data_IF_186676082567
#
_entry.id   IF_186676082567
#
_cell.length_a   1.000
_cell.length_b   1.000
_cell.length_c   1.000
_cell.angle_alpha   90.00
_cell.angle_beta   90.00
_cell.angle_gamma   90.00
#
_symmetry.space_group_name_H-M   'P 1'
#
loop_
_entity.id
_entity.type
_entity.pdbx_description
1 polymer ?
#
# COMPACT_ATOMS: atom_id res chain seq x y z
N UNK A 1 -20.79 -10.73 -2.86
CA UNK A 1 -19.52 -11.07 -2.82
C UNK A 1 -18.45 -10.40 -2.52
N UNK A 2 -17.38 -10.63 -1.11
CA UNK A 2 -16.11 -9.87 -1.30
C UNK A 2 -14.97 -10.58 -1.81
N UNK A 3 -13.84 -9.29 -1.72
CA UNK A 3 -12.78 -9.13 -2.67
C UNK A 3 -11.92 -10.09 -2.12
N UNK A 4 -11.44 -11.44 -2.49
CA UNK A 4 -10.84 -12.46 -2.19
C UNK A 4 -9.39 -12.35 -1.77
N UNK A 5 -8.30 -11.01 -1.49
CA UNK A 5 -7.20 -10.58 -1.03
C UNK A 5 -7.65 -9.83 -0.66
N UNK A 6 -8.31 -8.65 0.33
CA UNK A 6 -8.55 -7.46 1.00
C UNK A 6 -9.88 -7.80 1.91
N UNK A 7 -11.13 -8.46 1.40
CA UNK A 7 -12.21 -8.87 2.35
C UNK A 7 -13.32 -7.54 2.31
N UNK A 8 -13.03 -6.53 1.39
CA UNK A 8 -13.65 -5.36 0.77
C UNK A 8 -15.22 -6.30 0.40
N UNK A 9 -16.27 -5.38 0.43
CA UNK A 9 -17.72 -5.89 -0.30
C UNK A 9 -17.34 -5.47 -2.22
N UNK A 10 -17.48 -6.54 -2.68
CA UNK A 10 -17.23 -6.34 -4.00
C UNK A 10 -15.97 -5.87 -4.60
N UNK A 11 -16.19 -4.98 -5.62
CA UNK A 11 -15.33 -4.27 -6.72
C UNK A 11 -14.55 -2.60 -5.30
N UNK A 12 -15.29 -2.93 -4.78
CA UNK A 12 -14.89 -1.09 -3.46
C UNK A 12 -13.87 -0.77 -3.25
N UNK A 13 -12.66 -2.06 -3.19
CA UNK A 13 -11.57 -1.65 -2.73
C UNK A 13 -10.79 -0.89 -4.33
N UNK A 14 -11.29 -1.70 -5.35
CA UNK A 14 -10.89 -1.08 -6.37
C UNK A 14 -11.25 0.45 -7.17
N UNK A 15 -12.79 0.74 -6.32
CA UNK A 15 -12.78 1.75 -6.81
C UNK A 15 -12.80 3.12 -6.04
N UNK A 16 -12.59 2.72 -4.65
CA UNK A 16 -11.99 3.62 -3.86
C UNK A 16 -10.81 3.83 -4.01
N UNK A 17 -9.68 2.93 -4.29
CA UNK A 17 -8.33 3.36 -5.06
C UNK A 17 -8.34 4.06 -6.13
N UNK A 18 -9.20 3.83 -6.99
CA UNK A 18 -8.97 4.34 -8.37
C UNK A 18 -9.64 6.25 -8.03
N UNK A 19 -10.87 6.38 -6.96
CA UNK A 19 -11.27 7.57 -6.06
C UNK A 19 -10.00 8.65 -5.82
N UNK A 20 -9.36 7.65 -4.91
CA UNK A 20 -8.42 7.71 -4.42
C UNK A 20 -7.04 8.61 -5.42
N UNK A 21 -6.64 7.66 -6.11
CA UNK A 21 -5.83 8.49 -6.67
C UNK A 21 -5.96 9.52 -7.39
N UNK A 22 -7.49 9.14 -8.02
CA UNK A 22 -7.83 10.85 -8.67
C UNK A 22 -8.18 12.18 -8.01
N UNK A 23 -7.98 11.96 -6.87
CA UNK A 23 -7.85 12.73 -5.31
C UNK A 23 -6.65 13.31 -5.35
N UNK A 24 -5.97 12.42 -5.34
CA UNK A 24 -3.78 12.58 -5.13
C UNK A 24 -3.77 13.22 -5.98
N UNK A 25 -4.05 13.08 -7.56
CA UNK A 25 -3.38 13.57 -8.89
C UNK A 25 -3.63 15.03 -8.63
N UNK A 26 -4.96 15.52 -8.05
CA UNK A 26 -5.98 16.61 -8.25
C UNK A 26 -5.81 17.75 -6.74
N UNK A 27 -4.98 17.33 -5.72
CA UNK A 27 -4.33 18.11 -4.86
C UNK A 27 -3.09 17.51 -4.14
N UNK A 28 -2.05 18.39 -4.52
CA UNK A 28 -0.45 17.88 -4.22
C UNK A 28 -0.55 17.68 -2.18
N UNK A 29 -2.03 18.47 -1.46
CA UNK A 29 -1.99 18.00 0.00
C UNK A 29 -2.53 16.45 0.13
N UNK A 30 -3.28 16.08 -0.58
CA UNK A 30 -3.63 15.04 -0.67
C UNK A 30 -2.34 13.66 -1.15
N UNK A 31 -1.58 13.85 -1.96
CA UNK A 31 -0.60 13.35 -3.25
C UNK A 31 0.65 13.12 -2.09
N UNK A 32 0.67 14.03 -0.85
CA UNK A 32 1.96 14.13 -0.21
C UNK A 32 2.08 12.76 0.76
N UNK A 33 0.57 11.71 0.61
CA UNK A 33 1.03 10.00 1.48
C UNK A 33 0.55 9.23 0.06
N UNK A 34 0.73 9.70 -1.31
CA UNK A 34 0.17 8.60 -2.32
C UNK A 34 1.31 7.60 -1.91
N UNK A 35 2.34 7.55 -1.74
CA UNK A 35 3.13 6.33 -1.74
C UNK A 35 2.69 5.73 -0.66
N UNK A 36 2.13 5.95 0.61
CA UNK A 36 1.85 4.69 1.48
C UNK A 36 0.34 3.84 0.83
N UNK A 37 -0.78 5.10 -0.24
CA UNK A 37 -1.93 4.48 -0.37
C UNK A 37 -1.32 3.48 -1.71
N UNK A 38 -0.83 3.61 -2.78
CA UNK A 38 0.15 2.36 -3.87
C UNK A 38 0.32 1.07 -3.05
N UNK A 39 1.59 1.18 -1.85
CA UNK A 39 2.35 0.69 -1.54
C UNK A 39 1.27 -0.21 -0.45
N UNK A 40 0.50 0.03 0.01
CA UNK A 40 -0.61 -0.11 1.39
C UNK A 40 -1.94 -1.69 0.31
N UNK A 41 -1.78 -0.76 -0.81
CA UNK A 41 -2.96 -1.19 -1.41
C UNK A 41 -2.25 -2.43 -2.52
N UNK A 42 -1.18 -2.82 -3.12
CA UNK A 42 -0.30 -3.64 -3.62
C UNK A 42 0.07 -4.45 -2.37
N UNK A 43 0.25 -4.33 -1.30
CA UNK A 43 0.59 -4.99 -0.18
C UNK A 43 -0.46 -6.48 0.19
N UNK A 44 -1.80 -5.83 -0.26
CA UNK A 44 -3.14 -6.23 0.26
C UNK A 44 -3.23 -7.03 -0.79
N UNK A 45 -3.51 -6.75 -2.07
CA UNK A 45 -3.79 -7.22 -3.19
C UNK A 45 -2.67 -7.86 -4.22
N UNK A 46 -1.80 -8.89 -3.13
CA UNK A 46 -0.71 -9.55 -3.58
C UNK A 46 -0.56 -9.83 -5.29
N UNK A 47 -1.79 -10.44 -5.40
CA UNK A 47 -2.13 -11.39 -7.11
C UNK A 47 -1.22 -10.25 -7.99
N UNK A 48 -1.04 -8.65 -7.64
CA UNK A 48 -0.56 -7.92 -8.65
C UNK A 48 1.03 -8.34 -8.65
N UNK A 49 2.14 -9.01 -7.34
CA UNK A 49 3.18 -8.50 -7.65
C UNK A 49 3.40 -10.06 -7.69
N UNK A 50 5.03 -10.34 -8.24
CA UNK A 50 5.43 -11.74 -7.91
C UNK A 50 5.94 -11.44 -6.41
N UNK A 51 6.02 -13.21 -5.88
CA UNK A 51 6.96 -13.38 -4.35
C UNK A 51 7.79 -12.39 -4.07
N UNK A 52 8.76 -11.91 -4.95
CA UNK A 52 9.97 -11.32 -4.58
C UNK A 52 9.11 -9.42 -4.55
N UNK A 53 8.39 -9.31 -5.36
CA UNK A 53 8.31 -7.74 -5.34
C UNK A 53 7.38 -7.85 -4.38
N UNK A 54 6.44 -8.86 -3.83
CA UNK A 54 5.87 -8.77 -2.15
C UNK A 54 6.57 -8.44 -1.02
N UNK A 55 7.61 -8.99 -0.68
CA UNK A 55 8.57 -8.87 0.19
C UNK A 55 9.00 -7.49 -0.20
N UNK A 56 9.82 -7.18 -1.47
CA UNK A 56 10.03 -5.85 -1.45
C UNK A 56 9.16 -4.65 -1.20
N UNK A 57 7.76 -4.50 -1.15
CA UNK A 57 6.65 -3.68 -1.00
C UNK A 57 6.67 -3.66 0.36
N UNK A 58 6.78 -5.12 1.10
CA UNK A 58 6.90 -5.28 2.36
C UNK A 58 8.12 -4.22 3.20
N UNK A 59 8.95 -4.72 2.56
CA UNK A 59 10.23 -4.10 3.09
C UNK A 59 10.30 -2.31 2.80
N UNK A 60 9.85 -1.60 1.43
CA UNK A 60 9.42 -0.51 1.64
C UNK A 60 8.80 0.08 2.36
N UNK A 61 7.90 -0.60 2.54
CA UNK A 61 6.24 0.04 3.61
C UNK A 61 7.26 0.57 4.73
N UNK A 62 7.55 -1.03 5.55
CA UNK A 62 8.66 -1.39 6.53
C UNK A 62 9.74 -0.07 6.69
N UNK A 63 10.69 0.75 5.99
CA UNK A 63 11.29 1.89 5.79
C UNK A 63 10.86 2.53 5.55
N UNK A 64 9.50 3.40 4.75
CA UNK A 64 8.62 4.35 4.99
C UNK A 64 7.75 4.28 6.22
N UNK A 65 7.89 3.67 6.60
CA UNK A 65 7.03 3.47 8.32
C UNK A 65 7.49 3.64 9.77
N UNK A 66 8.75 3.54 9.60
CA UNK A 66 10.02 3.32 10.42
C UNK A 66 10.92 4.66 10.24
N UNK A 67 10.43 5.91 9.82
CA UNK A 67 11.01 7.21 9.97
C UNK A 67 9.74 7.96 10.06
N UNK A 68 9.93 8.58 11.73
CA UNK A 68 9.42 9.56 11.88
C UNK A 68 9.30 10.97 11.18
N UNK A 69 9.88 10.54 9.97
CA UNK A 69 10.67 11.90 8.89
C UNK A 69 9.58 12.52 8.39
N UNK A 70 9.54 14.06 8.02
CA UNK A 70 8.77 14.95 7.48
C UNK A 70 8.46 14.40 5.90
N UNK A 71 7.51 14.73 5.23
CA UNK A 71 7.06 14.16 4.07
C UNK A 71 7.64 14.30 3.11
N UNK A 72 9.09 15.30 3.16
CA UNK A 72 10.07 15.40 1.49
C UNK A 72 11.07 14.54 1.77
N UNK A 73 11.11 13.71 2.87
CA UNK A 73 12.14 12.90 3.22
C UNK A 73 11.94 11.78 2.52
N UNK A 74 10.82 10.75 2.62
CA UNK A 74 10.47 9.50 2.72
C UNK A 74 10.46 9.53 0.92
N UNK A 75 9.53 10.29 0.71
CA UNK A 75 10.00 10.43 -1.06
C UNK A 75 11.68 10.56 -1.43
N UNK A 76 12.29 10.68 -1.11
CA UNK A 76 13.60 10.65 -1.30
C UNK A 76 14.68 9.01 -0.98
N UNK A 77 13.99 8.83 0.30
CA UNK A 77 14.37 7.31 0.48
C UNK A 77 13.82 6.04 -0.43
N UNK A 78 12.47 6.05 -0.34
CA UNK A 78 11.97 5.00 -1.28
C UNK A 78 12.34 5.44 -2.90
N UNK A 79 12.78 6.31 -3.30
CA UNK A 79 13.65 6.50 -4.29
C UNK A 79 14.53 6.19 -4.70
N UNK A 80 15.65 6.70 -3.59
CA UNK A 80 17.01 6.40 -3.31
C UNK A 80 16.58 4.00 -3.01
N UNK A 81 15.90 3.52 -2.39
CA UNK A 81 15.32 1.89 -2.57
C UNK A 81 15.14 1.29 -3.89
N UNK A 82 14.43 2.31 -4.62
CA UNK A 82 14.13 1.49 -6.19
C UNK A 82 15.27 2.18 -7.36
N UNK A 83 15.84 3.40 -7.27
CA UNK A 83 16.67 3.73 -7.91
C UNK A 83 18.23 2.64 -7.61
N UNK A 84 18.43 2.22 -6.31
CA UNK A 84 19.56 1.51 -5.84
C UNK A 84 19.07 -0.23 -6.40
N UNK A 85 17.98 -0.37 -6.79
CA UNK A 85 17.69 -1.93 -7.06
C UNK A 85 17.01 -2.81 -6.57
N UNK A 86 16.86 -2.11 -4.70
CA UNK A 86 15.85 -2.95 -4.20
C UNK A 86 14.50 -3.73 -4.69
N UNK A 87 14.02 -2.91 -5.72
CA UNK A 87 13.23 -3.60 -6.32
C UNK A 87 13.47 -4.25 -7.71
N UNK A 88 13.88 -5.23 -7.76
CA UNK A 88 14.80 -5.97 -9.06
C UNK A 88 13.59 -6.30 -10.10
N UNK A 89 14.25 -6.62 -10.99
CA UNK A 89 13.24 -7.22 -12.50
C UNK A 89 12.46 -8.27 -12.29
N UNK A 90 11.29 -8.33 -12.21
CA UNK A 90 10.18 -9.58 -11.74
C UNK A 90 9.59 -8.73 -10.64
N UNK A 91 9.10 -7.73 -10.39
CA UNK A 91 8.09 -7.19 -9.33
C UNK A 91 6.78 -7.12 -9.81
N UNK A 92 6.30 -7.33 -10.84
CA UNK A 92 4.99 -7.60 -11.21
C UNK A 92 5.09 -9.15 -11.45
N UNK A 93 3.17 -9.63 -11.21
CA UNK A 93 3.26 -11.24 -10.97
C UNK A 93 2.99 -11.38 -12.50
N UNK A 94 3.19 -12.81 -13.02
CA UNK A 94 2.80 -12.61 -14.16
C UNK A 94 1.41 -14.58 -14.52
N UNK A 95 1.55 -14.67 -13.11
CA UNK A 95 0.47 -15.40 -13.67
C UNK A 95 -0.85 -14.92 -12.12
N UNK A 96 -1.01 -13.70 -11.87
CA UNK A 96 -2.25 -13.49 -11.09
C UNK A 96 -2.34 -13.98 -9.97
N UNK A 97 -1.39 -14.83 -9.64
CA UNK A 97 -1.67 -15.05 -8.36
C UNK A 97 -1.58 -14.69 -6.68
N UNK A 98 -2.63 -14.62 -5.95
CA UNK A 98 -1.73 -13.79 -4.53
C UNK A 98 -1.46 -14.71 -4.23
N UNK A 99 0.20 -14.01 -3.49
CA UNK A 99 1.86 -14.43 -3.13
C UNK A 99 0.97 -15.09 -2.19
N UNK A 100 0.22 -13.97 -1.13
CA UNK A 100 -0.26 -14.60 0.93
C UNK A 100 -1.82 -14.54 0.84
N UNK A 101 -1.93 -15.45 1.21
CA UNK A 101 -3.65 -16.26 1.56
C UNK A 101 -3.76 -15.21 2.52
N UNK A 102 -4.05 -13.85 2.82
CA UNK A 102 -5.23 -13.51 4.04
C UNK A 102 -6.25 -12.76 3.12
N UNK A 103 -7.25 -13.21 3.56
CA UNK A 103 -8.61 -12.65 3.29
C UNK A 103 -9.47 -12.12 4.03
N UNK A 104 -8.72 -11.48 5.12
CA UNK A 104 -9.35 -10.68 6.48
C UNK A 104 -8.47 -9.87 7.15
N UNK A 105 -7.73 -9.20 6.27
CA UNK A 105 -7.47 -7.60 7.04
C UNK A 105 -7.87 -6.94 8.03
N UNK A 106 -7.26 -6.74 8.98
CA UNK A 106 -8.25 -5.45 9.83
C UNK A 106 -8.56 -4.25 9.32
N UNK A 107 -7.71 -3.57 8.31
CA UNK A 107 -8.24 -2.43 8.01
C UNK A 107 -8.16 -2.68 6.53
N UNK A 108 -8.76 -2.13 5.66
CA UNK A 108 -9.16 -1.77 3.98
C UNK A 108 -8.69 -0.33 4.00
N UNK A 109 -8.54 -0.41 2.41
CA UNK A 109 -8.86 0.96 1.86
C UNK A 109 -10.39 1.82 2.14
N UNK A 110 -11.47 1.22 2.67
CA UNK A 110 -12.55 1.60 2.92
C UNK A 110 -12.33 1.99 4.35
N UNK A 111 -11.42 2.07 4.78
CA UNK A 111 -11.33 2.69 6.25
C UNK A 111 -10.59 3.77 6.60
N UNK A 112 -10.69 3.89 5.31
CA UNK A 112 -10.13 5.39 4.87
C UNK A 112 -11.03 6.83 4.60
N UNK A 113 -10.86 7.81 5.75
CA UNK A 113 -11.54 9.71 5.30
C UNK A 113 -10.83 10.24 4.50
N UNK A 114 -11.75 10.68 3.76
CA UNK A 114 -10.94 11.62 2.44
C UNK A 114 -11.86 12.81 3.18
N UNK A 115 -12.29 13.21 4.11
CA UNK A 115 -12.90 14.72 4.48
C UNK A 115 -12.14 15.84 4.49
N UNK A 116 -10.64 15.69 4.92
CA UNK A 116 -9.86 16.29 4.53
C UNK A 116 -7.67 15.95 4.32
N UNK A 117 -7.18 17.10 4.08
CA UNK A 117 -5.90 16.01 3.79
C UNK A 117 -5.37 15.38 4.74
N UNK A 118 -5.63 16.01 6.56
CA UNK A 118 -4.64 15.78 7.48
C UNK A 118 -5.34 14.74 7.83
N UNK A 119 -6.71 14.64 7.33
CA UNK A 119 -7.52 13.58 7.90
C UNK A 119 -6.94 12.29 7.37
N UNK A 120 -7.23 12.56 6.06
CA UNK A 120 -6.48 11.69 4.77
C UNK A 120 -4.96 10.82 4.90
N UNK A 121 -3.96 11.90 4.92
CA UNK A 121 -2.98 11.17 5.40
C UNK A 121 -3.08 10.45 6.84
N UNK A 122 -3.59 10.74 7.50
CA UNK A 122 -3.83 10.31 9.16
C UNK A 122 -4.42 8.42 8.99
N UNK A 123 -5.28 8.65 8.45
CA UNK A 123 -5.66 7.91 7.97
C UNK A 123 -5.52 6.34 6.66
N UNK A 124 -4.45 6.75 5.89
CA UNK A 124 -3.64 6.09 5.13
C UNK A 124 -2.84 5.84 6.03
N UNK A 125 -1.65 6.49 6.87
CA UNK A 125 -0.84 6.15 7.90
C UNK A 125 -1.20 4.70 8.71
N UNK A 126 -2.43 4.95 9.25
CA UNK A 126 -2.89 3.62 10.28
C UNK A 126 -3.14 2.91 9.41
N UNK A 127 -3.90 2.70 8.12
CA UNK A 127 -4.34 1.72 7.63
C UNK A 127 -2.91 0.66 6.86
N UNK A 128 -1.79 1.69 6.28
CA UNK A 128 -0.14 1.17 5.74
C UNK A 128 -0.06 0.48 7.49
N UNK A 129 0.17 1.30 8.48
CA UNK A 129 0.65 0.27 9.92
C UNK A 129 0.39 -1.36 10.11
N UNK A 130 -0.92 -1.11 10.23
CA UNK A 130 -2.29 -2.07 10.62
C UNK A 130 -1.86 -3.36 9.07
N UNK A 131 -1.65 -3.06 8.01
CA UNK A 131 -1.23 -3.78 7.02
C UNK A 131 0.09 -4.30 7.44
N UNK A 132 1.44 -3.84 7.29
CA UNK A 132 2.49 -4.15 7.62
C UNK A 132 2.23 -4.73 8.82
N UNK A 133 2.31 -4.45 10.20
CA UNK A 133 1.81 -5.13 11.17
C UNK A 133 1.54 -6.92 10.75
N UNK A 134 0.15 -6.83 9.96
CA UNK A 134 -0.06 -8.42 9.97
C UNK A 134 0.93 -8.64 8.34
N UNK A 135 1.31 -8.32 7.52
CA UNK A 135 2.65 -8.75 7.00
C UNK A 135 3.69 -9.58 7.53
N UNK A 136 4.04 -8.56 8.34
CA UNK A 136 5.34 -9.18 8.91
C UNK A 136 4.79 -10.68 10.07
N UNK A 137 3.55 -10.48 10.16
CA UNK A 137 3.40 -12.06 10.73
C UNK A 137 2.96 -13.45 10.04
N UNK A 138 3.06 -12.98 8.83
CA UNK A 138 3.05 -13.68 7.50
C UNK A 138 4.35 -14.65 7.54
N UNK A 139 4.89 -15.63 7.51
CA UNK A 139 5.56 -16.29 7.23
C UNK A 139 5.74 -17.24 5.80
N UNK A 140 6.46 -16.33 4.74
CA UNK A 140 7.16 -16.98 3.18
C UNK A 140 7.47 -18.03 3.14
#
# INVERSE_FOLDING_TARGET
MKCPECGAPGSQCQERFNEFLALEFSDAAFFAVHHLTVATFMLQHSSRLSREGWICERELLSAILAEDQPPDSVGKQARHFLDGGGCGVGFKSKDGLPVVAISTWTKTILDVCSESADVYARDITSWARAALEEANKLDL
#
